data_IF_334511925504
#
_entry.id   IF_334511925504
#
_cell.length_a   1.000
_cell.length_b   1.000
_cell.length_c   1.000
_cell.angle_alpha   90.00
_cell.angle_beta   90.00
_cell.angle_gamma   90.00
#
_symmetry.space_group_name_H-M   'P 1'
#
loop_
_entity.id
_entity.type
_entity.pdbx_description
1 polymer ?
#
# COMPACT_ATOMS: atom_id res chain seq x y z
N UNK A 1 15.62 8.04 10.34
CA UNK A 1 15.59 9.68 9.55
C UNK A 1 13.92 9.64 9.13
N UNK A 2 13.64 11.14 9.17
CA UNK A 2 12.52 10.87 9.07
C UNK A 2 12.58 11.41 7.32
N UNK A 3 11.93 10.43 6.10
CA UNK A 3 11.82 10.47 4.78
C UNK A 3 11.76 12.10 4.18
N UNK A 4 12.50 12.72 3.92
CA UNK A 4 12.30 14.27 2.82
C UNK A 4 11.06 14.21 1.78
N UNK A 5 10.39 13.62 2.25
CA UNK A 5 9.13 13.84 1.07
C UNK A 5 9.35 14.73 -0.58
N UNK A 6 10.29 15.47 -0.51
CA UNK A 6 10.22 15.74 -1.13
C UNK A 6 11.46 15.75 -2.30
N UNK A 7 12.35 15.02 -1.68
CA UNK A 7 14.05 14.69 -2.75
C UNK A 7 13.25 13.67 -3.55
N UNK A 8 13.82 13.18 -4.05
CA UNK A 8 13.70 11.74 -4.75
C UNK A 8 14.72 10.98 -3.71
N UNK A 9 16.05 11.21 -3.90
CA UNK A 9 17.24 10.87 -2.93
C UNK A 9 16.84 9.96 -2.04
N UNK A 10 16.06 10.71 -0.65
CA UNK A 10 15.67 10.39 0.09
C UNK A 10 14.56 9.25 -0.04
N UNK A 11 13.69 9.86 -0.39
CA UNK A 11 12.47 8.49 -1.34
C UNK A 11 13.06 7.11 -2.45
N UNK A 12 14.34 7.03 -2.57
CA UNK A 12 14.80 5.80 -2.92
C UNK A 12 15.87 5.00 -1.74
N UNK A 13 16.39 5.93 -1.39
CA UNK A 13 17.60 4.90 -0.13
C UNK A 13 17.03 5.31 1.32
N UNK A 14 16.22 6.03 1.74
CA UNK A 14 16.35 5.72 3.27
C UNK A 14 15.13 4.93 3.57
N UNK A 15 15.24 4.48 4.92
CA UNK A 15 14.52 3.25 5.51
C UNK A 15 13.35 4.44 6.45
N UNK A 16 12.06 4.44 5.96
CA UNK A 16 10.82 5.07 7.11
C UNK A 16 10.77 5.13 7.86
N UNK A 17 10.28 5.70 9.27
CA UNK A 17 10.20 5.71 10.49
C UNK A 17 8.61 5.26 10.44
N UNK A 18 8.36 5.78 9.57
CA UNK A 18 6.22 4.84 9.60
C UNK A 18 5.90 4.76 7.94
N UNK A 19 4.48 3.87 8.23
CA UNK A 19 4.34 3.55 6.87
C UNK A 19 4.33 5.01 6.16
N UNK A 20 4.79 4.80 4.59
CA UNK A 20 5.16 6.11 3.99
C UNK A 20 4.17 5.61 2.46
N UNK A 21 3.03 6.12 2.11
CA UNK A 21 2.18 6.18 1.84
C UNK A 21 2.02 6.98 -0.45
N UNK A 22 2.54 6.35 -1.42
CA UNK A 22 2.15 7.32 -2.15
C UNK A 22 0.71 7.17 -3.22
N UNK A 23 0.08 8.17 -2.73
CA UNK A 23 -1.40 8.21 -3.36
C UNK A 23 -1.45 9.36 -5.07
N UNK A 24 -2.34 9.47 -5.24
CA UNK A 24 -2.96 10.63 -6.39
C UNK A 24 -3.65 10.85 -6.12
N UNK A 25 -4.42 12.52 -6.82
CA UNK A 25 -5.47 13.16 -6.43
C UNK A 25 -6.30 12.91 -7.74
N UNK A 26 -7.61 12.44 -7.35
CA UNK A 26 -8.86 12.20 -8.27
C UNK A 26 -10.05 11.20 -8.11
N UNK A 27 -10.27 10.58 -8.64
CA UNK A 27 -11.14 8.67 -8.64
C UNK A 27 -10.37 8.20 -8.47
N UNK A 28 -9.63 7.68 -7.75
CA UNK A 28 -8.75 5.71 -7.71
C UNK A 28 -9.08 5.88 -6.24
N UNK A 29 -10.13 4.59 -6.14
CA UNK A 29 -10.51 3.97 -5.42
C UNK A 29 -9.09 3.08 -4.43
N UNK A 30 -8.71 2.73 -4.89
CA UNK A 30 -7.64 1.87 -4.13
C UNK A 30 -6.53 2.07 -3.77
N UNK A 31 -6.49 3.74 -3.34
CA UNK A 31 -5.36 3.89 -2.47
C UNK A 31 -5.43 4.81 -1.50
N UNK A 32 -7.44 4.29 -1.04
CA UNK A 32 -7.84 5.07 0.40
C UNK A 32 -7.92 3.80 1.14
N UNK A 33 -7.88 2.27 0.77
CA UNK A 33 -7.94 0.85 1.86
C UNK A 33 -6.93 1.11 2.57
N UNK A 34 -5.68 0.72 2.10
CA UNK A 34 -4.51 0.88 3.02
C UNK A 34 -4.90 2.19 4.25
N UNK A 35 -5.29 2.95 3.82
CA UNK A 35 -5.20 4.49 5.04
C UNK A 35 -5.92 4.00 5.45
N UNK A 36 -7.61 3.48 5.53
CA UNK A 36 -8.90 3.22 6.23
C UNK A 36 -8.33 2.00 7.04
N UNK A 37 -7.27 1.08 6.71
CA UNK A 37 -6.82 0.22 8.04
C UNK A 37 -5.75 0.58 8.80
N UNK A 38 -4.65 1.61 8.35
CA UNK A 38 -4.11 2.31 9.41
C UNK A 38 -4.52 2.70 9.75
N UNK A 39 -5.60 3.57 9.91
CA UNK A 39 -6.60 4.62 10.68
C UNK A 39 -7.47 3.89 11.75
N UNK A 40 -7.71 2.37 11.22
CA UNK A 40 -8.49 1.71 12.38
C UNK A 40 -7.93 1.45 13.16
N UNK A 41 -6.32 1.14 12.72
CA UNK A 41 -5.54 0.16 13.89
C UNK A 41 -4.69 1.10 14.97
N UNK A 42 -5.10 2.82 14.06
CA UNK A 42 -4.22 3.73 15.20
C UNK A 42 -3.04 3.80 14.63
N UNK A 43 -3.06 3.47 13.65
CA UNK A 43 -0.93 3.65 13.52
C UNK A 43 -0.93 4.93 11.90
N UNK A 44 0.14 5.99 13.16
CA UNK A 44 0.62 6.89 12.27
C UNK A 44 1.19 6.94 11.07
N UNK A 45 0.81 7.33 10.11
CA UNK A 45 1.20 7.33 8.83
C UNK A 45 1.89 8.23 7.93
N UNK A 46 2.31 8.42 6.62
CA UNK A 46 2.82 9.54 6.19
C UNK A 46 2.29 9.50 4.63
N UNK A 47 1.71 10.26 4.21
CA UNK A 47 0.83 10.18 2.46
C UNK A 47 1.69 11.18 1.95
N UNK A 48 1.85 10.84 0.52
CA UNK A 48 2.43 11.54 -0.46
C UNK A 48 1.92 11.71 -1.69
N UNK A 49 0.97 12.71 -1.96
CA UNK A 49 -0.09 12.94 -3.40
C UNK A 49 1.30 13.35 -4.46
N UNK A 50 1.26 12.31 -5.54
CA UNK A 50 1.66 12.25 -6.57
C UNK A 50 1.10 12.82 -7.90
N UNK A 51 1.50 13.92 -8.14
CA UNK A 51 1.16 14.08 -9.53
C UNK A 51 1.06 13.05 -11.07
N UNK A 52 0.54 13.76 -11.85
CA UNK A 52 0.67 12.51 -12.96
C UNK A 52 1.98 12.42 -13.71
N UNK A 53 2.68 13.14 -13.77
CA UNK A 53 4.18 13.65 -14.12
C UNK A 53 4.84 12.69 -13.53
N UNK A 54 5.06 12.70 -11.90
CA UNK A 54 5.96 12.37 -11.29
C UNK A 54 5.46 10.39 -11.08
N UNK A 55 5.01 10.14 -11.36
CA UNK A 55 4.74 8.23 -11.75
C UNK A 55 5.61 8.01 -12.47
N UNK A 56 5.93 9.13 -13.84
CA UNK A 56 6.67 8.71 -14.95
C UNK A 56 8.12 8.66 -14.69
N UNK A 57 8.78 9.42 -13.36
CA UNK A 57 9.89 9.34 -13.21
C UNK A 57 10.57 8.31 -12.86
N UNK A 58 12.43 8.05 -13.19
CA UNK A 58 12.89 7.25 -12.97
C UNK A 58 12.57 6.46 -11.46
N UNK A 59 12.84 7.56 -10.49
CA UNK A 59 12.50 7.17 -8.84
C UNK A 59 11.32 6.31 -8.24
N UNK A 60 10.25 7.03 -9.16
CA UNK A 60 9.02 6.23 -8.70
C UNK A 60 8.66 4.71 -9.76
N UNK A 61 9.63 4.59 -10.86
CA UNK A 61 9.35 3.70 -11.43
C UNK A 61 10.64 2.25 -10.61
N UNK A 62 11.70 3.00 -9.62
CA UNK A 62 12.32 1.70 -8.80
C UNK A 62 11.15 1.40 -7.67
N UNK A 63 9.99 2.02 -7.12
CA UNK A 63 9.21 1.52 -6.05
C UNK A 63 8.50 1.04 -6.90
N UNK A 64 7.72 0.95 -7.87
CA UNK A 64 6.75 0.54 -8.51
C UNK A 64 6.87 0.08 -9.93
N UNK A 65 7.39 -1.04 -10.63
CA UNK A 65 7.82 -0.96 -12.08
C UNK A 65 6.54 -0.76 -13.02
N UNK A 66 5.29 -0.55 -12.74
CA UNK A 66 4.37 -0.30 -13.55
C UNK A 66 3.85 1.07 -13.74
N UNK A 67 4.56 1.57 -12.31
CA UNK A 67 4.05 3.13 -11.78
C UNK A 67 2.91 3.83 -11.91
N UNK A 68 1.80 2.32 -10.88
CA UNK A 68 0.92 2.43 -10.12
C UNK A 68 0.84 3.60 -8.80
N UNK A 69 -0.61 3.42 -8.72
CA UNK A 69 -0.63 3.53 -7.15
C UNK A 69 -2.04 3.05 -6.65
N UNK A 70 -1.84 2.70 -5.70
CA UNK A 70 -1.06 2.63 -4.14
C UNK A 70 0.24 1.67 -4.10
N UNK A 71 1.33 2.74 -3.87
CA UNK A 71 2.41 2.13 -3.35
C UNK A 71 2.80 2.56 -2.38
N UNK A 72 3.44 1.69 -1.05
CA UNK A 72 3.73 1.89 0.37
C UNK A 72 5.43 1.54 -0.04
N UNK A 73 6.26 2.49 0.91
CA UNK A 73 7.74 2.07 1.90
C UNK A 73 7.21 1.82 3.26
N UNK A 74 7.73 1.12 3.94
CA UNK A 74 7.16 0.65 5.16
C UNK A 74 9.04 0.17 5.56
N UNK A 75 9.25 -0.18 7.11
CA UNK A 75 10.58 -0.80 7.50
C UNK A 75 10.25 -1.56 8.03
N UNK A 76 10.80 -3.05 8.26
CA UNK A 76 11.06 -4.64 8.66
C UNK A 76 12.22 -4.52 9.25
N UNK A 77 12.57 -5.18 10.59
CA UNK A 77 13.68 -5.40 11.20
C UNK A 77 14.58 -4.36 10.44
N UNK A 78 14.38 -3.38 10.39
CA UNK A 78 15.78 -2.43 10.55
C UNK A 78 16.02 -2.49 8.79
N UNK A 79 14.76 -2.71 7.72
CA UNK A 79 15.29 -3.18 6.61
C UNK A 79 13.88 -2.43 5.59
N UNK A 80 14.22 -1.53 4.92
CA UNK A 80 13.19 -0.47 3.65
C UNK A 80 13.02 -1.76 3.07
N UNK A 81 11.36 -2.09 2.91
CA UNK A 81 10.19 -2.85 1.99
C UNK A 81 9.55 -1.78 1.20
N UNK A 82 9.23 -2.60 0.42
CA UNK A 82 8.67 -1.71 -0.64
C UNK A 82 7.12 -2.38 -0.93
N UNK A 83 6.01 -2.40 -0.94
CA UNK A 83 4.52 -3.34 -1.00
C UNK A 83 4.18 -1.72 -1.86
N UNK A 84 3.12 -2.71 -3.13
CA UNK A 84 2.38 -2.34 -4.07
C UNK A 84 1.50 -3.10 -4.22
N UNK A 85 0.30 -2.93 -5.02
CA UNK A 85 -1.00 -3.34 -4.62
C UNK A 85 -2.17 -3.18 -3.40
N UNK A 86 -3.16 -2.45 -3.50
CA UNK A 86 -4.01 -1.96 -2.13
C UNK A 86 -4.18 -3.57 -1.48
N UNK A 87 -4.40 -4.46 -1.82
CA UNK A 87 -4.42 -5.70 -1.37
C UNK A 87 -3.88 -6.57 -1.10
N UNK A 88 -2.16 -6.26 -1.07
CA UNK A 88 -1.09 -6.82 -0.53
C UNK A 88 -0.69 -6.07 0.32
N UNK A 89 -0.88 -4.62 -0.06
CA UNK A 89 -0.81 -3.89 1.05
C UNK A 89 -1.79 -4.12 2.52
N UNK A 90 -2.91 -4.26 2.41
CA UNK A 90 -3.85 -4.76 3.23
C UNK A 90 -3.72 -6.14 4.16
N UNK A 91 -3.04 -6.97 3.25
CA UNK A 91 -2.23 -8.30 4.03
C UNK A 91 -1.14 -7.68 4.57
N UNK A 92 -0.22 -7.39 4.35
CA UNK A 92 0.76 -7.01 5.02
C UNK A 92 0.56 -5.82 6.35
N UNK A 93 0.27 -4.80 6.21
CA UNK A 93 -0.45 -4.00 7.15
C UNK A 93 -1.43 -4.56 7.95
N UNK A 94 -1.85 -5.71 8.00
CA UNK A 94 -2.98 -6.22 9.16
C UNK A 94 -1.69 -7.74 9.43
N UNK A 95 -1.04 -8.21 9.02
CA UNK A 95 0.07 -8.95 9.42
C UNK A 95 1.10 -8.29 10.71
N UNK A 96 1.42 -7.34 9.99
CA UNK A 96 2.33 -6.48 10.93
C UNK A 96 1.81 -5.65 11.78
N UNK A 97 1.03 -5.21 11.71
CA UNK A 97 0.23 -3.84 12.68
C UNK A 97 -0.93 -4.50 13.40
N UNK A 98 -1.54 -5.03 13.02
CA UNK A 98 -2.76 -5.69 13.69
C UNK A 98 -2.40 -6.51 15.02
N UNK A 99 -1.90 -6.00 16.05
CA UNK A 99 -1.54 -7.05 16.77
C UNK A 99 -2.51 -7.64 17.74
N UNK A 100 -3.80 -7.39 17.70
CA UNK A 100 -4.87 -7.82 18.15
C UNK A 100 -5.63 -9.15 17.47
N UNK A 101 -4.96 -9.05 15.84
CA UNK A 101 -5.69 -9.91 14.82
C UNK A 101 -7.32 -10.04 14.84
N UNK A 102 -7.46 -8.41 15.05
CA UNK A 102 -9.20 -8.20 14.47
C UNK A 102 -9.17 -8.11 12.95
N UNK A 103 -8.09 -8.05 12.11
CA UNK A 103 -8.45 -8.12 10.69
C UNK A 103 -7.73 -9.05 10.13
N UNK A 104 -6.78 -9.77 10.41
CA UNK A 104 -6.22 -11.04 9.84
C UNK A 104 -6.90 -12.37 10.22
N UNK A 105 -7.38 -12.54 11.35
CA UNK A 105 -7.59 -14.13 11.81
C UNK A 105 -6.10 -14.38 12.44
N UNK A 106 -6.57 -15.33 13.30
CA UNK A 106 -6.10 -15.89 14.36
C UNK A 106 -5.72 -17.38 14.03
N UNK A 107 -6.70 -18.21 12.91
CA UNK A 107 -6.25 -19.27 12.35
C UNK A 107 -5.85 -19.42 10.88
N UNK A 108 -5.38 -20.03 10.26
CA UNK A 108 -5.05 -20.38 8.99
C UNK A 108 -6.55 -20.44 8.37
N UNK A 109 -7.43 -21.23 8.66
CA UNK A 109 -9.22 -21.44 8.17
C UNK A 109 -9.57 -19.78 8.15
N UNK A 110 -9.65 -19.27 9.17
CA UNK A 110 -10.07 -17.71 9.26
C UNK A 110 -8.55 -16.84 8.39
N UNK A 111 -7.55 -16.74 8.42
CA UNK A 111 -6.92 -16.18 7.19
C UNK A 111 -7.35 -16.49 5.63
N UNK A 112 -7.86 -17.45 5.55
CA UNK A 112 -7.44 -18.31 4.40
C UNK A 112 -9.10 -17.91 3.52
N UNK A 113 -10.48 -17.78 4.90
CA UNK A 113 -11.40 -16.91 3.97
C UNK A 113 -11.39 -15.60 4.69
N UNK A 114 -10.54 -14.50 4.98
CA UNK A 114 -10.22 -13.11 4.77
C UNK A 114 -9.67 -12.99 3.38
N UNK A 115 -8.63 -13.85 2.57
CA UNK A 115 -8.07 -14.03 1.56
C UNK A 115 -8.95 -14.40 0.71
N UNK A 116 -9.92 -14.92 0.73
CA UNK A 116 -10.70 -15.27 -0.03
C UNK A 116 -11.35 -13.95 -0.57
N UNK A 117 -11.59 -13.12 0.48
CA UNK A 117 -13.05 -11.97 -0.39
C UNK A 117 -11.86 -10.87 -0.85
N UNK A 118 -10.63 -10.77 -0.35
CA UNK A 118 -9.36 -9.72 -0.52
C UNK A 118 -8.80 -10.19 -1.90
N UNK A 119 -8.76 -11.45 -2.35
CA UNK A 119 -8.46 -11.75 -3.55
C UNK A 119 -9.78 -11.69 -4.34
N UNK A 120 -10.79 -11.92 -4.61
CA UNK A 120 -11.72 -11.77 -4.98
C UNK A 120 -11.78 -10.51 -5.50
N UNK A 121 -12.64 -9.54 -4.88
CA UNK A 121 -12.23 -8.10 -4.67
C UNK A 121 -10.88 -7.56 -5.80
N UNK A 122 -9.85 -8.04 -5.44
CA UNK A 122 -8.44 -7.77 -6.94
C UNK A 122 -9.14 -8.15 -8.00
N UNK A 123 -9.39 -9.54 -7.89
CA UNK A 123 -9.72 -10.10 -9.35
C UNK A 123 -11.10 -9.64 -9.82
N UNK A 124 -12.02 -9.15 -9.67
CA UNK A 124 -13.26 -8.80 -10.52
C UNK A 124 -13.16 -7.24 -10.77
N UNK A 125 -12.07 -6.44 -10.54
CA UNK A 125 -11.87 -5.01 -10.62
C UNK A 125 -11.25 -5.52 -11.92
N UNK A 126 -10.47 -6.50 -12.48
CA UNK A 126 -10.20 -6.51 -14.18
C UNK A 126 -11.64 -6.87 -15.40
N UNK A 127 -13.11 -7.40 -14.54
CA UNK A 127 -14.19 -7.51 -15.36
C UNK A 127 -14.47 -6.08 -16.14
N UNK A 128 -14.20 -5.83 -17.30
CA UNK A 128 -14.67 -5.30 -18.28
C UNK A 128 -15.81 -6.27 -18.87
N UNK A 129 -17.15 -6.26 -18.98
CA UNK A 129 -18.36 -6.49 -19.31
C UNK A 129 -17.96 -5.68 -21.17
N UNK A 130 -17.48 -6.36 -21.89
CA UNK A 130 -17.67 -5.79 -23.18
C UNK A 130 -18.75 -6.35 -23.78
N UNK A 131 -19.54 -5.67 -23.51
CA UNK A 131 -20.87 -5.63 -24.29
C UNK A 131 -20.79 -6.07 -25.90
N UNK A 132 -21.79 -6.85 -26.33
CA UNK A 132 -21.15 -7.00 -28.21
C UNK A 132 -21.67 -5.59 -28.91
#
# INVERSE_FOLDING_TARGET
MPINKLSAKSLDCDIPDKPLIFVVEGRYQNWIKPIILLEHLGINYDAVCLDGPATRTDWYTRIHPQRYVPAMLDEEDGKRVVCWDSSQMLQYLSKKYDVEKKCCGSTAAEELAIGNWVTFETASLGYVHCSP
#
